data_IF_670601061410
#
_entry.id   IF_670601061410
#
_cell.length_a   1.000
_cell.length_b   1.000
_cell.length_c   1.000
_cell.angle_alpha   90.00
_cell.angle_beta   90.00
_cell.angle_gamma   90.00
#
_symmetry.space_group_name_H-M   'P 1'
#
loop_
_entity.id
_entity.type
_entity.pdbx_description
1 polymer ?
#
# COMPACT_ATOMS: atom_id res chain seq x y z
N UNK A 1 -50.70 24.20 15.47
CA UNK A 1 -51.02 23.68 14.27
C UNK A 1 -49.97 22.96 13.76
N UNK A 2 -49.33 21.84 13.02
CA UNK A 2 -48.59 21.36 12.45
C UNK A 2 -46.89 21.65 12.74
N UNK A 3 -46.36 21.17 12.48
CA UNK A 3 -45.80 19.17 12.29
C UNK A 3 -44.33 18.88 12.66
N UNK A 4 -43.51 18.39 13.38
CA UNK A 4 -42.43 18.22 13.59
C UNK A 4 -41.63 18.29 12.14
N UNK A 5 -40.54 18.87 11.81
CA UNK A 5 -39.40 18.75 11.17
C UNK A 5 -38.68 17.19 11.11
N UNK A 6 -38.79 16.87 9.95
CA UNK A 6 -38.55 15.57 10.09
C UNK A 6 -36.90 15.97 9.03
N UNK A 7 -35.94 15.94 9.95
CA UNK A 7 -34.54 15.49 9.73
C UNK A 7 -34.22 14.82 8.81
N UNK A 8 -33.98 15.11 7.46
CA UNK A 8 -33.44 14.44 6.33
C UNK A 8 -32.16 14.22 6.20
N UNK A 9 -31.87 12.88 6.80
CA UNK A 9 -30.58 12.16 6.22
C UNK A 9 -30.58 11.93 5.26
N UNK A 10 -29.51 13.10 4.96
CA UNK A 10 -29.21 12.91 3.37
C UNK A 10 -28.19 11.99 2.88
N UNK A 11 -28.45 10.75 2.45
CA UNK A 11 -27.87 9.68 2.27
C UNK A 11 -26.38 9.98 1.58
N UNK A 12 -25.39 9.29 2.82
CA UNK A 12 -24.27 9.40 1.69
C UNK A 12 -23.61 8.73 0.98
N UNK A 13 -24.09 7.75 0.65
CA UNK A 13 -23.67 6.57 -0.33
C UNK A 13 -22.93 6.86 -1.65
N UNK A 14 -23.33 8.18 -2.38
CA UNK A 14 -22.77 9.06 -3.43
C UNK A 14 -21.63 8.99 -3.91
N UNK A 15 -21.06 9.77 -2.57
CA UNK A 15 -19.67 10.12 -2.36
C UNK A 15 -18.52 9.47 -1.99
N UNK A 16 -18.93 8.44 -1.47
CA UNK A 16 -17.83 7.46 -1.01
C UNK A 16 -17.68 6.54 -2.23
N UNK A 17 -18.10 6.05 -3.43
CA UNK A 17 -17.82 5.37 -4.83
C UNK A 17 -16.63 6.32 -5.67
N UNK A 18 -17.10 7.77 -5.94
CA UNK A 18 -16.20 8.57 -6.47
C UNK A 18 -15.19 8.57 -5.79
N UNK A 19 -14.89 8.71 -4.65
CA UNK A 19 -13.87 9.42 -3.77
C UNK A 19 -12.77 7.96 -4.02
N UNK A 20 -13.42 6.90 -4.35
CA UNK A 20 -12.49 5.69 -4.32
C UNK A 20 -12.23 5.43 -5.50
N UNK A 21 -12.21 6.22 -6.58
CA UNK A 21 -12.02 6.08 -8.19
C UNK A 21 -10.84 6.88 -8.66
N UNK A 22 -10.50 8.44 -8.00
CA UNK A 22 -9.47 8.81 -7.97
C UNK A 22 -8.31 8.57 -8.66
N UNK A 23 -7.51 8.25 -8.47
CA UNK A 23 -6.50 6.92 -7.98
C UNK A 23 -6.45 6.21 -8.62
N UNK A 24 -7.37 5.53 -9.19
CA UNK A 24 -7.29 4.76 -10.37
C UNK A 24 -7.46 5.13 -11.68
N UNK A 25 -6.10 4.71 -12.69
CA UNK A 25 -5.89 4.97 -13.70
C UNK A 25 -7.06 4.49 -14.67
N UNK A 26 -7.01 5.41 -16.14
CA UNK A 26 -8.02 4.69 -17.36
C UNK A 26 -7.57 3.38 -17.59
N UNK A 27 -8.28 2.67 -17.42
CA UNK A 27 -7.92 1.43 -17.80
C UNK A 27 -9.28 0.45 -18.59
N UNK A 28 -9.25 -0.82 -19.65
CA UNK A 28 -10.20 -1.43 -20.46
C UNK A 28 -10.91 -2.43 -19.08
N UNK A 29 -12.42 -2.78 -19.34
CA UNK A 29 -13.03 -3.65 -18.46
C UNK A 29 -12.39 -5.16 -18.39
N UNK A 30 -12.26 -5.65 -17.88
CA UNK A 30 -11.66 -7.28 -17.20
C UNK A 30 -12.43 -8.02 -18.64
N UNK A 31 -11.82 -8.87 -19.23
CA UNK A 31 -12.60 -9.62 -19.88
C UNK A 31 -12.54 -11.16 -19.28
N UNK A 32 -13.86 -11.96 -19.22
CA UNK A 32 -13.78 -12.60 -18.41
C UNK A 32 -12.82 -14.06 -18.40
N UNK A 33 -12.35 -14.38 -20.35
CA UNK A 33 -11.06 -15.19 -20.09
C UNK A 33 -10.17 -15.07 -19.69
N UNK A 34 -9.48 -13.99 -19.28
CA UNK A 34 -8.58 -13.38 -18.60
C UNK A 34 -8.79 -13.87 -17.29
N UNK A 35 -9.84 -13.95 -16.46
CA UNK A 35 -9.77 -14.64 -14.92
C UNK A 35 -9.83 -16.09 -14.94
N UNK A 36 -10.22 -16.25 -15.94
CA UNK A 36 -10.23 -17.75 -15.86
C UNK A 36 -8.47 -18.16 -16.55
N UNK A 37 -7.93 -17.71 -17.22
CA UNK A 37 -6.73 -18.04 -17.49
C UNK A 37 -5.56 -17.81 -15.99
N UNK A 38 -6.05 -16.93 -15.19
CA UNK A 38 -5.55 -16.91 -13.87
C UNK A 38 -5.88 -17.35 -13.00
N UNK A 39 -7.22 -17.87 -13.20
CA UNK A 39 -7.32 -19.11 -11.99
C UNK A 39 -6.96 -20.61 -12.46
N UNK A 40 -6.78 -20.75 -13.79
CA UNK A 40 -5.61 -21.68 -14.49
C UNK A 40 -4.50 -21.61 -13.53
N UNK A 41 -3.92 -20.55 -13.99
CA UNK A 41 -2.32 -20.21 -13.77
C UNK A 41 -2.10 -20.92 -12.08
N UNK A 42 -3.06 -20.15 -11.24
CA UNK A 42 -3.17 -20.27 -9.61
C UNK A 42 -3.78 -21.72 -9.08
N UNK A 43 -4.67 -22.31 -9.74
CA UNK A 43 -4.92 -23.97 -9.94
C UNK A 43 -3.94 -25.12 -9.90
N UNK A 44 -2.90 -24.20 -11.02
CA UNK A 44 -1.96 -25.41 -11.09
C UNK A 44 -0.77 -25.43 -10.42
N UNK A 45 -0.76 -24.39 -9.30
CA UNK A 45 0.35 -24.18 -8.42
C UNK A 45 -0.30 -24.22 -7.05
N UNK A 46 0.52 -25.38 -6.42
CA UNK A 46 -0.24 -25.55 -4.95
C UNK A 46 0.25 -24.49 -3.82
N UNK A 47 0.81 -23.64 -4.20
CA UNK A 47 1.70 -22.95 -3.02
C UNK A 47 2.43 -21.06 -4.20
N UNK A 48 1.46 -20.03 -4.36
CA UNK A 48 1.65 -19.30 -4.71
C UNK A 48 2.06 -17.89 -3.61
N UNK A 49 3.20 -16.87 -4.12
CA UNK A 49 3.38 -15.88 -2.93
C UNK A 49 2.81 -15.05 -3.53
N UNK A 50 2.68 -13.85 -3.16
CA UNK A 50 2.00 -12.56 -3.55
C UNK A 50 2.88 -11.67 -3.45
N UNK A 51 2.81 -10.83 -4.38
CA UNK A 51 3.59 -9.39 -4.14
C UNK A 51 2.74 -8.34 -4.84
N UNK A 52 2.54 -7.19 -3.96
CA UNK A 52 1.83 -6.43 -4.24
C UNK A 52 2.03 -4.87 -3.92
N UNK A 53 1.46 -3.88 -4.89
CA UNK A 53 2.24 -2.37 -4.99
C UNK A 53 1.38 -1.39 -4.71
N UNK A 54 1.50 -0.16 -4.49
CA UNK A 54 0.74 1.06 -4.23
C UNK A 54 -0.72 0.60 -5.62
N UNK A 55 -0.87 0.23 -6.18
CA UNK A 55 -2.17 -0.21 -7.05
C UNK A 55 -3.04 -0.78 -7.03
N UNK A 56 -3.29 -1.58 -6.10
CA UNK A 56 -4.47 -2.25 -4.92
C UNK A 56 -4.72 -1.27 -4.61
N UNK A 57 -4.05 -0.39 -3.60
CA UNK A 57 -4.53 0.45 -2.36
C UNK A 57 -5.36 1.80 -3.29
N UNK A 58 -5.07 1.99 -4.44
CA UNK A 58 -5.57 3.28 -5.20
C UNK A 58 -7.00 2.76 -4.81
N UNK A 59 -7.52 1.89 -5.16
CA UNK A 59 -9.14 1.48 -5.02
C UNK A 59 -9.30 1.96 -3.51
N UNK A 60 -8.63 1.60 -2.51
CA UNK A 60 -8.79 2.25 -1.36
C UNK A 60 -8.52 3.88 -1.10
N UNK A 61 -8.53 4.53 -1.86
CA UNK A 61 -8.34 6.24 -2.01
C UNK A 61 -7.00 6.59 -1.38
N UNK A 62 -5.90 5.62 -1.16
CA UNK A 62 -4.83 5.63 -1.51
C UNK A 62 -3.78 5.76 -2.42
N UNK A 63 -3.02 7.12 -2.63
CA UNK A 63 -2.73 7.20 -4.76
C UNK A 63 -1.62 6.08 -4.38
N UNK A 64 -1.13 6.18 -5.90
CA UNK A 64 0.14 5.69 -6.42
C UNK A 64 1.18 6.60 -6.40
N UNK A 65 2.38 6.26 -6.94
CA UNK A 65 3.48 7.44 -7.68
C UNK A 65 3.34 7.39 -9.22
N UNK A 66 2.96 6.32 -9.82
CA UNK A 66 3.16 5.90 -10.93
C UNK A 66 2.09 5.86 -12.22
N UNK A 67 0.61 5.88 -11.36
CA UNK A 67 -0.49 5.49 -12.36
C UNK A 67 -0.27 6.80 -13.42
N UNK A 68 -1.06 6.33 -14.61
CA UNK A 68 -0.76 7.56 -15.49
C UNK A 68 -1.74 8.34 -15.56
N UNK A 69 -1.91 9.52 -15.58
CA UNK A 69 -2.90 10.67 -15.54
C UNK A 69 -3.21 10.96 -13.43
N UNK A 70 -2.99 9.90 -12.84
CA UNK A 70 -3.56 10.10 -11.34
C UNK A 70 -2.72 9.66 -10.62
N UNK A 71 -1.72 9.09 -10.92
CA UNK A 71 -0.13 8.93 -9.78
C UNK A 71 0.62 10.27 -9.35
N UNK A 72 1.01 10.21 -8.02
CA UNK A 72 1.95 11.38 -7.52
C UNK A 72 2.74 12.31 -8.94
N UNK A 73 3.67 11.52 -9.56
CA UNK A 73 4.47 12.44 -10.53
C UNK A 73 3.46 12.72 -11.87
N UNK A 74 2.40 12.08 -11.65
CA UNK A 74 1.62 13.31 -12.89
C UNK A 74 0.74 14.47 -12.95
N UNK A 75 0.38 14.31 -10.76
CA UNK A 75 -0.09 15.26 -10.29
C UNK A 75 1.00 16.04 -9.40
N UNK A 76 2.07 16.17 -9.59
CA UNK A 76 2.42 16.95 -8.43
C UNK A 76 4.66 16.93 -9.42
N UNK A 77 4.88 18.05 -8.85
CA UNK A 77 6.73 18.26 -9.26
C UNK A 77 7.29 17.59 -7.96
N UNK A 78 6.22 17.21 -7.18
CA UNK A 78 6.89 17.00 -5.84
C UNK A 78 7.58 15.63 -5.74
N UNK A 79 8.94 15.62 -5.50
CA UNK A 79 9.99 14.08 -4.94
C UNK A 79 9.77 13.19 -4.21
N UNK A 80 9.67 12.26 -3.67
CA UNK A 80 9.48 11.81 -1.96
C UNK A 80 10.90 12.14 -1.79
N UNK A 81 10.98 12.91 -0.30
CA UNK A 81 12.04 12.77 0.54
C UNK A 81 13.02 11.45 0.56
N UNK A 82 14.21 12.02 0.36
CA UNK A 82 15.53 10.95 0.42
C UNK A 82 15.77 10.68 1.79
N UNK A 83 16.48 9.34 1.69
CA UNK A 83 17.13 9.09 3.37
C UNK A 83 18.08 9.86 3.96
N UNK A 84 19.08 10.62 3.23
CA UNK A 84 19.91 11.37 3.93
C UNK A 84 19.61 12.49 3.75
N UNK A 85 18.88 13.43 3.23
CA UNK A 85 17.67 14.58 3.17
C UNK A 85 17.20 14.76 4.46
N UNK A 86 16.30 13.56 5.15
CA UNK A 86 15.49 13.30 6.00
C UNK A 86 16.75 13.45 7.56
N UNK A 87 18.10 11.94 7.16
CA UNK A 87 18.63 12.03 8.85
C UNK A 87 19.85 13.65 8.92
N UNK A 88 19.90 14.15 7.68
CA UNK A 88 21.06 15.44 7.46
C UNK A 88 20.31 16.66 8.19
N UNK A 89 18.65 17.10 7.70
CA UNK A 89 18.51 17.96 8.02
C UNK A 89 17.23 18.02 8.34
N UNK A 90 17.56 18.83 9.71
CA UNK A 90 16.00 18.93 10.72
C UNK A 90 14.88 19.75 10.40
N UNK A 91 15.66 20.34 9.14
CA UNK A 91 14.36 21.52 8.57
C UNK A 91 13.48 20.06 7.50
N UNK A 92 14.00 19.24 6.66
CA UNK A 92 13.19 18.13 6.08
C UNK A 92 12.58 17.58 6.73
N UNK A 93 13.55 17.11 8.38
CA UNK A 93 12.31 16.51 9.26
C UNK A 93 11.30 16.64 9.67
N UNK A 94 11.22 18.57 10.08
CA UNK A 94 10.21 19.18 10.35
C UNK A 94 9.60 19.46 9.55
N UNK A 95 9.81 19.41 8.23
CA UNK A 95 8.88 19.40 7.37
C UNK A 95 7.86 17.65 6.87
N UNK A 96 8.73 17.00 6.94
CA UNK A 96 7.97 15.66 6.46
C UNK A 96 7.33 15.87 7.51
N UNK A 97 7.61 15.64 9.18
CA UNK A 97 6.93 15.29 10.25
C UNK A 97 5.06 15.84 10.57
N UNK A 98 5.36 17.19 10.11
CA UNK A 98 4.26 18.21 10.28
C UNK A 98 3.33 18.23 9.18
N UNK A 99 3.62 17.93 7.61
CA UNK A 99 2.54 16.82 6.60
C UNK A 99 2.68 15.63 7.28
N UNK A 100 3.05 14.60 7.50
CA UNK A 100 2.53 13.46 8.05
C UNK A 100 2.00 13.25 9.25
N UNK A 101 1.84 14.24 10.03
CA UNK A 101 1.10 14.72 11.03
C UNK A 101 -0.19 14.72 10.78
N UNK A 102 -0.29 15.91 9.69
CA UNK A 102 -1.69 15.99 9.02
C UNK A 102 -2.46 14.76 8.14
N UNK A 103 -1.98 14.52 7.52
CA UNK A 103 -2.33 13.11 6.51
C UNK A 103 -2.57 11.86 7.73
N UNK A 104 -1.99 11.52 8.67
CA UNK A 104 -2.29 10.61 9.66
C UNK A 104 -3.41 10.35 9.56
N UNK A 105 -4.73 11.22 10.09
CA UNK A 105 -5.83 10.20 10.41
C UNK A 105 -6.48 9.67 9.20
N UNK A 106 -6.56 10.67 8.12
CA UNK A 106 -7.20 10.23 7.03
C UNK A 106 -6.32 8.89 7.01
N UNK A 107 -4.79 8.57 6.38
CA UNK A 107 -4.36 7.37 5.78
C UNK A 107 -4.62 6.59 6.75
N UNK A 108 -4.46 6.20 8.16
CA UNK A 108 -4.61 5.66 8.95
C UNK A 108 -6.52 5.13 8.87
N UNK A 109 -7.37 5.96 8.93
CA UNK A 109 -8.55 5.05 9.04
C UNK A 109 -9.37 4.82 7.67
N UNK A 110 -8.00 4.61 6.49
CA UNK A 110 -8.43 3.78 5.13
C UNK A 110 -8.64 2.50 5.50
N UNK A 111 -9.41 2.28 4.81
CA UNK A 111 -10.16 0.47 5.05
C UNK A 111 -9.90 -0.71 3.82
N UNK A 112 -9.34 -1.47 3.73
CA UNK A 112 -9.04 -2.41 2.53
C UNK A 112 -10.46 -2.51 1.86
N UNK A 113 -10.23 -2.42 0.56
CA UNK A 113 -10.84 -3.01 -0.49
C UNK A 113 -11.22 -4.42 -0.96
N UNK A 114 -11.44 -4.88 -1.60
CA UNK A 114 -11.99 -5.84 -2.18
C UNK A 114 -11.19 -6.76 -2.49
N UNK A 115 -10.12 -6.31 -3.22
CA UNK A 115 -8.51 -7.47 -3.54
C UNK A 115 -8.29 -8.15 -2.23
N UNK A 116 -8.11 -6.84 -1.30
CA UNK A 116 -7.34 -6.97 0.38
C UNK A 116 -7.92 -8.06 0.90
N UNK A 117 -8.87 -8.38 1.12
CA UNK A 117 -10.13 -9.37 0.76
C UNK A 117 -10.08 -10.67 0.59
N UNK A 118 -10.12 -10.29 -0.72
CA UNK A 118 -9.86 -11.50 -1.43
C UNK A 118 -8.51 -12.47 -1.14
N UNK A 119 -7.40 -11.61 -1.00
CA UNK A 119 -6.12 -12.11 -0.64
C UNK A 119 -5.90 -13.03 0.83
N UNK A 120 -7.02 -11.97 1.59
CA UNK A 120 -6.65 -12.62 3.25
C UNK A 120 -8.06 -13.85 3.01
N UNK A 121 -8.78 -14.02 2.18
CA UNK A 121 -9.91 -15.33 1.74
C UNK A 121 -8.60 -16.13 1.45
N UNK A 122 -7.98 -16.10 0.27
CA UNK A 122 -7.04 -16.77 -0.09
C UNK A 122 -6.26 -17.61 0.68
N UNK A 123 -5.80 -16.77 1.68
CA UNK A 123 -4.58 -17.59 2.81
C UNK A 123 -5.47 -18.09 3.48
N UNK A 124 -6.34 -18.24 3.85
CA UNK A 124 -7.22 -18.98 4.95
C UNK A 124 -7.75 -19.82 3.92
N UNK A 125 -7.98 -20.05 2.75
CA UNK A 125 -8.85 -21.44 1.96
C UNK A 125 -6.90 -22.16 1.64
N UNK A 126 -5.92 -21.91 2.48
CA UNK A 126 -4.62 -22.37 1.71
C UNK A 126 -4.21 -22.18 0.02
N UNK A 127 -4.88 -21.16 -0.70
CA UNK A 127 -4.25 -21.00 -2.12
C UNK A 127 -3.44 -19.96 -2.45
N UNK A 128 -2.81 -19.25 -1.28
CA UNK A 128 -1.86 -18.18 -1.39
C UNK A 128 -1.04 -18.14 0.02
N UNK A 129 0.12 -18.49 -0.35
CA UNK A 129 1.28 -19.03 1.12
C UNK A 129 1.31 -17.53 2.03
N UNK A 130 1.67 -16.15 1.16
CA UNK A 130 1.86 -14.95 1.96
C UNK A 130 1.86 -13.57 0.84
N UNK A 131 1.68 -12.62 2.13
CA UNK A 131 1.81 -11.50 1.16
C UNK A 131 3.10 -10.80 1.26
N UNK A 132 4.00 -10.04 0.05
CA UNK A 132 4.79 -9.61 0.46
C UNK A 132 4.12 -8.03 -0.33
N UNK A 133 4.46 -7.02 0.58
CA UNK A 133 3.60 -5.99 0.03
C UNK A 133 5.07 -4.08 0.03
N UNK A 134 4.99 -3.67 -0.96
CA UNK A 134 5.66 -2.68 -0.92
C UNK A 134 5.47 -1.39 -0.62
N UNK A 135 3.82 -1.62 0.20
CA UNK A 135 2.87 -0.59 0.72
C UNK A 135 3.27 -0.57 2.56
N UNK A 136 3.28 0.61 2.62
CA UNK A 136 3.29 0.83 3.99
C UNK A 136 2.32 1.41 5.18
N UNK A 137 1.04 1.06 4.12
CA UNK A 137 -0.49 1.27 4.84
C UNK A 137 -0.99 0.18 5.80
N UNK A 138 -0.32 -0.97 5.65
CA UNK A 138 -1.04 -1.96 6.63
C UNK A 138 -2.65 -2.40 6.26
N UNK A 139 -3.05 -2.04 4.87
CA UNK A 139 -4.31 -2.79 4.31
C UNK A 139 -4.52 -3.66 4.55
N UNK A 140 -3.43 -5.21 3.69
CA UNK A 140 -3.66 -6.34 4.11
C UNK A 140 -3.76 -6.90 5.25
N UNK A 141 -3.44 -6.54 6.62
CA UNK A 141 -3.22 -6.97 8.01
C UNK A 141 -4.75 -6.52 7.94
N UNK A 142 -5.39 -5.38 8.06
CA UNK A 142 -5.85 -4.71 8.17
C UNK A 142 -7.33 -5.43 7.52
N UNK A 143 -7.31 -6.29 6.77
CA UNK A 143 -8.22 -7.06 5.69
C UNK A 143 -8.29 -8.62 6.02
N UNK A 144 -7.20 -8.65 7.25
CA UNK A 144 -7.10 -10.05 7.52
C UNK A 144 -6.19 -10.56 7.11
N UNK A 145 -5.22 -10.63 6.84
CA UNK A 145 -4.29 -11.49 5.75
C UNK A 145 -3.00 -11.69 7.06
N UNK A 146 -2.72 -12.52 7.29
CA UNK A 146 -1.64 -13.25 8.42
C UNK A 146 -0.30 -12.78 8.23
N UNK A 147 0.22 -13.81 7.18
CA UNK A 147 1.25 -13.84 7.05
C UNK A 147 2.15 -12.89 5.44
N UNK A 148 2.19 -11.34 6.25
CA UNK A 148 2.35 -10.29 5.87
C UNK A 148 4.08 -9.79 5.85
N UNK A 149 4.61 -9.35 4.82
CA UNK A 149 6.16 -8.79 4.65
C UNK A 149 5.91 -7.57 4.33
N UNK A 150 5.77 -6.28 5.12
CA UNK A 150 6.25 -4.94 4.28
C UNK A 150 7.62 -4.81 4.31
N UNK A 151 8.22 -4.80 2.51
CA UNK A 151 9.09 -4.58 2.33
C UNK A 151 9.89 -3.32 2.19
N UNK A 152 9.10 -2.02 2.39
CA UNK A 152 9.10 -0.97 2.81
C UNK A 152 9.35 -0.98 4.20
N UNK A 153 8.69 -1.43 4.79
CA UNK A 153 8.45 -1.34 6.23
C UNK A 153 6.80 -0.56 6.36
N UNK A 154 6.87 0.20 7.67
CA UNK A 154 5.15 0.27 7.92
C UNK A 154 5.14 1.77 8.22
N UNK A 155 4.15 2.55 7.78
CA UNK A 155 3.74 3.87 8.40
C UNK A 155 3.19 3.92 9.86
N UNK A 156 3.05 2.91 10.72
CA UNK A 156 2.28 2.58 11.57
C UNK A 156 3.42 2.48 13.22
N UNK A 157 4.56 2.70 12.38
CA UNK A 157 5.77 2.38 13.44
C UNK A 157 6.60 3.28 13.53
N UNK A 158 7.17 3.95 14.29
CA UNK A 158 8.21 5.45 14.34
C UNK A 158 9.55 4.58 15.07
N UNK A 159 10.84 4.72 14.55
CA UNK A 159 11.65 4.40 15.36
C UNK A 159 12.84 5.11 15.28
N UNK A 160 13.69 5.02 16.78
CA UNK A 160 14.65 6.08 16.82
C UNK A 160 15.64 6.33 15.77
N UNK A 161 16.65 6.85 14.94
CA UNK A 161 17.68 6.69 14.01
C UNK A 161 18.99 6.32 14.98
N UNK A 162 19.63 6.34 16.35
CA UNK A 162 20.19 6.19 16.84
C UNK A 162 19.99 5.06 18.12
N UNK A 163 18.83 4.66 18.49
CA UNK A 163 18.93 3.50 18.98
C UNK A 163 17.62 2.63 18.74
N UNK A 164 17.43 1.48 19.71
CA UNK A 164 16.50 0.61 19.18
C UNK A 164 14.93 1.03 19.55
N UNK A 165 14.93 1.98 19.84
CA UNK A 165 13.43 2.38 20.52
C UNK A 165 12.65 2.39 19.17
N UNK A 166 11.08 1.96 19.54
CA UNK A 166 10.22 2.17 18.82
C UNK A 166 9.25 2.44 19.63
N UNK A 167 8.34 3.14 18.93
CA UNK A 167 6.65 3.20 19.10
C UNK A 167 5.68 3.15 18.22
N UNK A 168 4.41 2.78 18.46
CA UNK A 168 3.09 3.27 17.60
C UNK A 168 2.80 4.36 16.72
N UNK A 169 2.29 4.46 16.05
CA UNK A 169 2.03 5.87 15.13
C UNK A 169 1.11 6.49 15.73
N UNK A 170 -0.07 5.65 16.45
CA UNK A 170 -1.39 6.42 17.28
C UNK A 170 -0.82 6.91 18.47
N UNK A 171 0.09 6.27 18.84
CA UNK A 171 0.60 6.65 20.78
C UNK A 171 1.45 8.17 20.18
N UNK A 172 2.58 7.56 19.20
CA UNK A 172 3.61 9.03 18.62
C UNK A 172 2.42 9.76 17.87
N UNK A 173 1.32 9.80 17.60
CA UNK A 173 0.26 11.41 16.91
C UNK A 173 0.02 11.63 18.13
N UNK A 174 -0.31 10.84 19.14
CA UNK A 174 -1.17 11.69 20.43
C UNK A 174 -0.26 12.83 20.50
N UNK A 175 1.31 12.28 20.80
CA UNK A 175 2.36 12.72 21.47
C UNK A 175 2.73 14.40 20.78
N UNK A 176 2.34 14.12 19.46
CA UNK A 176 2.59 15.19 18.32
C UNK A 176 1.64 16.39 18.51
N UNK A 177 0.00 15.71 18.72
CA UNK A 177 -1.17 16.38 19.05
C UNK A 177 -0.72 17.06 19.98
N UNK A 178 -0.40 16.31 21.53
CA UNK A 178 0.29 17.68 22.09
C UNK A 178 1.15 18.76 22.32
N UNK A 179 1.91 18.17 21.30
CA UNK A 179 3.08 19.32 21.06
C UNK A 179 2.45 20.22 20.11
N UNK A 180 1.58 20.01 19.41
CA UNK A 180 1.18 20.78 18.30
C UNK A 180 -0.47 21.16 18.18
N UNK A 181 -1.26 21.67 19.48
CA UNK A 181 -2.47 21.71 19.41
C UNK A 181 -3.11 22.50 18.68
N UNK A 182 -2.20 23.52 18.07
CA UNK A 182 -3.03 24.26 17.27
C UNK A 182 -3.21 24.01 15.68
N UNK A 183 -2.99 22.72 15.06
CA UNK A 183 -3.12 21.89 13.53
C UNK A 183 -4.87 21.11 14.14
N UNK A 184 -5.44 21.52 13.50
CA UNK A 184 -6.42 20.81 13.40
C UNK A 184 -7.22 20.43 12.18
N UNK A 185 -6.48 21.09 11.01
CA UNK A 185 -7.33 20.29 9.18
C UNK A 185 -6.46 20.13 8.85
N UNK A 186 -7.00 18.53 8.29
CA UNK A 186 -5.86 18.01 6.95
C UNK A 186 -6.63 18.56 5.82
N UNK A 187 -5.57 18.64 4.66
CA UNK A 187 -6.05 18.74 3.25
C UNK A 187 -6.55 17.91 2.42
N UNK A 188 -7.14 18.13 1.68
CA UNK A 188 -8.46 16.97 0.88
C UNK A 188 -7.39 15.72 0.48
N UNK A 189 -5.93 15.63 0.10
CA UNK A 189 -5.82 14.84 -0.65
C UNK A 189 -3.96 14.02 -0.03
N UNK A 190 -3.99 12.82 0.18
CA UNK A 190 -2.62 11.86 0.72
C UNK A 190 -1.91 11.91 -0.22
N UNK A 191 -0.34 11.39 -0.21
CA UNK A 191 0.19 11.05 -1.02
C UNK A 191 0.28 9.52 0.08
N UNK A 192 0.88 8.62 -1.01
CA UNK A 192 1.79 6.78 -0.85
C UNK A 192 1.78 6.60 0.37
N UNK A 193 2.82 7.28 0.97
CA UNK A 193 3.27 7.19 2.58
C UNK A 193 2.05 8.07 3.34
N UNK A 194 1.34 8.76 3.28
CA UNK A 194 0.59 9.27 4.32
C UNK A 194 0.93 10.86 4.77
N UNK A 195 1.52 11.28 3.53
CA UNK A 195 2.26 12.99 3.36
C UNK A 195 1.08 13.77 2.69
N UNK A 196 0.69 14.95 3.29
CA UNK A 196 0.10 15.81 2.59
C UNK A 196 0.88 17.18 2.17
N UNK A 197 0.14 18.32 1.66
CA UNK A 197 0.81 19.54 1.54
C UNK A 197 0.39 20.44 2.48
N UNK A 198 0.90 20.92 2.95
CA UNK A 198 0.51 22.07 4.29
C UNK A 198 1.28 23.56 3.89
N UNK A 199 0.99 24.78 3.95
CA UNK A 199 1.69 26.34 3.68
C UNK A 199 2.80 26.21 4.72
N UNK A 200 3.69 26.68 4.58
CA UNK A 200 5.17 27.22 5.23
C UNK A 200 5.17 27.51 6.81
N UNK A 201 4.34 28.23 6.97
CA UNK A 201 3.61 29.05 8.20
C UNK A 201 3.55 27.76 9.25
N UNK A 202 2.98 26.11 9.13
CA UNK A 202 2.74 25.64 9.63
C UNK A 202 3.73 25.02 9.80
N UNK A 203 4.58 24.68 9.18
CA UNK A 203 6.44 23.91 9.21
C UNK A 203 6.94 24.52 10.46
N UNK A 204 7.40 25.84 10.21
CA UNK A 204 8.09 26.80 10.98
C UNK A 204 7.65 26.56 12.50
N UNK A 205 6.30 25.92 12.76
CA UNK A 205 5.96 26.04 14.24
C UNK A 205 5.85 24.81 14.71
N UNK A 206 5.80 23.72 13.89
CA UNK A 206 5.70 22.16 14.32
C UNK A 206 6.60 22.06 15.36
N UNK A 207 6.64 20.96 16.50
CA UNK A 207 7.36 20.43 17.00
C UNK A 207 6.99 19.11 17.10
N UNK A 208 8.69 17.99 16.97
CA UNK A 208 9.16 17.19 17.04
C UNK A 208 9.36 16.30 18.09
N UNK A 209 8.76 15.65 18.95
CA UNK A 209 9.12 15.12 20.13
C UNK A 209 10.64 14.11 20.03
N UNK A 210 11.88 14.26 20.41
CA UNK A 210 13.16 13.34 20.35
C UNK A 210 12.49 12.03 21.14
N UNK A 211 13.46 10.88 21.12
CA UNK A 211 13.50 9.91 21.31
C UNK A 211 13.57 9.96 22.91
N UNK A 212 12.26 9.21 23.10
CA UNK A 212 12.71 9.27 25.08
C UNK A 212 13.72 8.19 25.78
N UNK A 213 14.66 7.35 25.09
CA UNK A 213 15.67 6.99 25.53
C UNK A 213 17.10 7.24 25.35
N UNK A 214 17.05 8.01 24.66
CA UNK A 214 18.64 8.74 23.81
C UNK A 214 18.84 10.16 23.49
N UNK A 215 16.93 10.72 23.19
CA UNK A 215 17.31 12.27 22.40
C UNK A 215 17.44 12.02 21.09
N UNK A 216 17.61 11.24 20.25
CA UNK A 216 17.90 10.99 19.00
C UNK A 216 16.54 11.35 18.47
N UNK A 217 16.70 11.51 16.93
CA UNK A 217 16.18 11.83 16.05
C UNK A 217 14.88 10.60 15.75
N UNK A 218 13.63 10.55 15.39
CA UNK A 218 12.61 9.80 15.43
C UNK A 218 11.95 10.04 13.61
N UNK A 219 11.84 8.79 13.20
CA UNK A 219 11.80 8.93 11.59
C UNK A 219 10.94 7.27 11.57
N UNK A 220 9.65 7.32 10.95
CA UNK A 220 8.54 6.21 10.72
C UNK A 220 9.46 5.34 10.42
N UNK A 221 9.42 3.97 10.26
CA UNK A 221 10.00 2.44 9.79
C UNK A 221 9.88 2.52 8.49
N UNK A 222 9.82 3.31 7.34
CA UNK A 222 9.31 3.17 6.18
C UNK A 222 10.87 3.11 5.57
N UNK A 223 11.22 2.91 4.52
CA UNK A 223 12.49 2.69 4.00
C UNK A 223 12.36 3.60 2.80
N UNK A 224 13.02 5.08 2.75
CA UNK A 224 12.67 6.06 2.31
C UNK A 224 13.82 5.28 0.62
N UNK A 225 13.45 6.89 -0.12
CA UNK A 225 14.03 6.90 -1.28
C UNK A 225 15.67 7.17 -1.02
N UNK A 226 16.78 6.28 -1.33
CA UNK A 226 18.07 5.87 -1.07
C UNK A 226 18.24 5.54 -0.52
N UNK A 227 17.38 4.75 0.97
CA UNK A 227 17.61 3.81 1.77
C UNK A 227 17.83 2.73 0.98
N UNK A 228 18.38 1.43 2.00
CA UNK A 228 18.31 0.01 1.74
C UNK A 228 17.68 -0.53 2.78
N UNK A 229 16.52 -1.43 1.99
CA UNK A 229 15.58 -2.50 2.83
C UNK A 229 16.46 -3.52 2.97
N UNK A 230 16.11 -3.96 4.68
CA UNK A 230 16.87 -4.22 6.18
C UNK A 230 16.99 -5.67 5.74
N UNK A 231 18.36 -6.00 5.90
CA UNK A 231 18.72 -7.31 5.03
C UNK A 231 17.94 -8.69 5.62
N UNK A 232 17.47 -8.75 7.29
CA UNK A 232 17.06 -9.79 7.64
C UNK A 232 15.69 -9.98 6.56
N UNK A 233 14.93 -8.79 6.13
CA UNK A 233 13.47 -8.59 5.51
C UNK A 233 14.24 -9.44 4.51
N UNK A 234 14.74 -8.74 3.51
CA UNK A 234 15.19 -9.35 2.55
C UNK A 234 15.64 -10.88 2.56
N UNK A 235 16.06 -11.21 3.34
CA UNK A 235 16.24 -12.72 3.50
C UNK A 235 14.92 -13.59 3.83
N UNK A 236 14.41 -12.77 4.84
CA UNK A 236 13.29 -13.52 4.92
C UNK A 236 12.20 -14.00 3.55
N UNK A 237 12.33 -12.59 2.59
CA UNK A 237 11.73 -12.68 1.50
C UNK A 237 11.86 -13.84 0.76
N UNK A 238 13.67 -13.91 -0.04
CA UNK A 238 13.96 -14.95 -0.48
C UNK A 238 14.31 -16.09 0.05
N UNK A 239 13.65 -16.26 1.58
CA UNK A 239 13.12 -17.22 1.76
C UNK A 239 11.25 -18.12 1.32
N UNK A 240 10.82 -16.94 1.63
CA UNK A 240 9.64 -17.24 1.00
C UNK A 240 9.56 -17.78 -0.55
N UNK A 241 10.33 -16.79 -1.13
CA UNK A 241 10.12 -17.24 -3.07
C UNK A 241 11.13 -18.40 -3.16
N UNK A 242 11.59 -18.95 -2.09
CA UNK A 242 12.18 -20.42 -2.34
C UNK A 242 11.26 -21.50 -1.99
N UNK A 243 10.17 -21.02 -0.92
CA UNK A 243 9.42 -21.90 -0.65
C UNK A 243 7.97 -21.92 -1.95
N UNK A 244 8.12 -21.13 -2.56
CA UNK A 244 6.79 -20.89 -3.27
C UNK A 244 7.17 -21.56 -4.55
N UNK A 245 5.65 -22.06 -5.44
CA UNK A 245 5.95 -22.64 -6.56
C UNK A 245 5.70 -21.42 -8.12
N UNK A 246 5.50 -19.91 -7.50
CA UNK A 246 4.82 -19.28 -8.04
C UNK A 246 5.28 -18.12 -7.52
N UNK A 247 4.83 -17.06 -8.55
CA UNK A 247 4.64 -15.70 -7.91
C UNK A 247 3.53 -14.56 -8.61
N UNK A 248 2.82 -14.47 -8.08
CA UNK A 248 1.66 -13.07 -8.18
C UNK A 248 1.70 -12.10 -8.11
N UNK A 249 2.14 -10.78 -8.95
CA UNK A 249 2.24 -9.33 -8.62
C UNK A 249 0.70 -9.16 -8.97
N UNK A 250 0.98 -7.85 -8.27
CA UNK A 250 -0.78 -7.13 -7.72
C UNK A 250 -0.26 -5.70 -7.81
N UNK A 251 -0.80 -5.01 -8.64
CA UNK A 251 -1.10 -3.36 -8.46
C UNK A 251 0.47 -2.58 -8.45
N UNK A 252 1.46 -3.63 -9.32
CA UNK A 252 2.70 -2.77 -9.17
C UNK A 252 3.05 -2.68 -10.55
N UNK A 253 3.78 -1.37 -10.86
CA UNK A 253 4.73 -0.96 -12.35
C UNK A 253 6.32 -1.22 -11.89
N UNK A 254 6.44 -2.39 -10.80
CA UNK A 254 7.99 -3.22 -10.29
C UNK A 254 9.11 -2.02 -11.04
N UNK A 255 8.71 -0.53 -11.29
CA UNK A 255 9.71 0.21 -11.13
C UNK A 255 11.04 0.57 -9.93
N UNK A 256 10.51 0.06 -8.75
CA UNK A 256 12.14 0.07 -7.35
C UNK A 256 12.08 -1.25 -7.94
N UNK A 257 13.35 -1.44 -7.22
CA UNK A 257 14.25 -2.59 -7.58
C UNK A 257 14.08 -3.57 -6.33
N UNK A 258 13.57 -3.14 -5.14
CA UNK A 258 13.14 -4.09 -4.12
C UNK A 258 12.00 -4.96 -4.84
N UNK A 259 10.94 -4.74 -5.67
CA UNK A 259 10.09 -5.56 -6.24
C UNK A 259 10.31 -6.31 -6.78
N UNK A 260 10.99 -5.40 -7.90
CA UNK A 260 11.30 -6.08 -8.94
C UNK A 260 12.80 -7.30 -8.58
N UNK A 261 13.60 -6.85 -7.80
CA UNK A 261 13.98 -8.15 -7.52
C UNK A 261 13.75 -9.76 -6.90
N UNK A 262 11.81 -9.02 -6.50
CA UNK A 262 11.35 -10.96 -6.15
C UNK A 262 10.90 -11.09 -7.07
N UNK A 263 10.88 -10.67 -8.31
CA UNK A 263 10.37 -10.89 -9.86
C UNK A 263 11.72 -11.93 -10.00
N UNK A 264 12.99 -11.21 -10.26
CA UNK A 264 14.08 -11.78 -10.77
C UNK A 264 14.70 -13.01 -10.10
N UNK A 265 14.00 -12.92 -8.61
CA UNK A 265 14.78 -14.38 -7.85
C UNK A 265 13.83 -15.30 -8.26
N UNK A 266 12.51 -14.96 -8.09
CA UNK A 266 11.50 -16.11 -8.61
C UNK A 266 12.27 -16.67 -9.70
N UNK A 267 12.80 -15.83 -10.80
CA UNK A 267 13.01 -16.28 -12.21
C UNK A 267 13.97 -17.15 -12.58
N UNK A 268 15.10 -17.02 -11.59
CA UNK A 268 16.06 -17.24 -10.94
C UNK A 268 16.23 -18.94 -10.63
N UNK A 269 15.16 -19.28 -10.04
CA UNK A 269 14.48 -20.36 -9.42
C UNK A 269 13.19 -21.31 -10.89
N UNK A 270 13.62 -20.59 -11.96
CA UNK A 270 11.97 -21.03 -13.14
C UNK A 270 11.09 -20.78 -12.51
N UNK A 271 10.51 -20.53 -11.49
CA UNK A 271 9.28 -20.09 -11.38
C UNK A 271 8.21 -19.40 -12.04
N UNK A 272 7.25 -19.85 -12.23
CA UNK A 272 6.12 -19.17 -13.13
C UNK A 272 5.82 -17.95 -12.61
N UNK A 273 5.66 -16.40 -12.90
CA UNK A 273 5.23 -15.03 -12.55
C UNK A 273 3.85 -14.82 -13.14
N UNK A 274 2.48 -14.61 -12.49
CA UNK A 274 1.40 -13.60 -12.88
C UNK A 274 1.27 -12.46 -12.58
N UNK A 275 1.11 -11.45 -13.69
CA UNK A 275 0.73 -10.26 -13.49
C UNK A 275 -0.40 -9.52 -13.47
N UNK A 276 -1.33 -9.01 -12.91
CA UNK A 276 -2.41 -8.27 -12.78
C UNK A 276 -1.98 -6.46 -12.92
N UNK A 277 -2.15 -5.98 -13.28
CA UNK A 277 -1.95 -4.57 -13.49
C UNK A 277 -2.51 -3.56 -14.09
N UNK A 278 -2.75 -2.65 -13.69
CA UNK A 278 -2.88 -1.53 -14.82
C UNK A 278 -1.98 -0.85 -15.67
N UNK A 279 -1.56 -0.90 -16.85
CA UNK A 279 -0.34 -0.37 -17.63
C UNK A 279 1.15 -1.29 -17.61
N UNK A 280 1.87 -0.92 -18.00
CA UNK A 280 3.19 -1.60 -18.30
C UNK A 280 3.99 -1.57 -17.08
N UNK A 281 4.42 -3.32 -16.82
CA UNK A 281 5.38 -3.26 -15.81
C UNK A 281 6.70 -3.29 -16.04
N UNK A 282 7.71 -3.14 -15.34
CA UNK A 282 9.39 -3.64 -15.43
C UNK A 282 9.52 -4.83 -15.88
N UNK A 283 8.74 -6.37 -15.58
CA UNK A 283 8.94 -7.27 -15.64
C UNK A 283 8.01 -8.13 -16.50
N UNK A 284 7.07 -7.11 -17.78
CA UNK A 284 6.48 -7.91 -18.76
C UNK A 284 6.84 -8.58 -19.09
N UNK A 285 8.36 -8.52 -19.95
CA UNK A 285 9.00 -9.68 -20.53
C UNK A 285 8.97 -10.64 -19.72
N UNK A 286 9.00 -11.07 -18.75
CA UNK A 286 9.18 -12.29 -17.52
C UNK A 286 8.09 -13.11 -17.26
N UNK A 287 6.90 -12.54 -17.47
CA UNK A 287 6.12 -12.35 -16.86
C UNK A 287 5.40 -13.87 -17.89
N UNK A 288 5.03 -15.10 -17.22
CA UNK A 288 4.38 -16.20 -17.77
C UNK A 288 3.17 -15.61 -18.10
N UNK A 289 2.13 -14.70 -17.26
CA UNK A 289 0.56 -14.44 -17.70
C UNK A 289 0.77 -13.10 -17.25
N UNK A 290 -0.01 -12.21 -18.19
CA UNK A 290 -0.15 -10.77 -17.94
C UNK A 290 -1.63 -10.41 -18.20
N UNK A 291 -2.53 -10.04 -17.12
CA UNK A 291 -3.53 -9.15 -17.01
C UNK A 291 -3.49 -7.90 -17.15
N UNK A 292 -4.49 -6.87 -18.53
CA UNK A 292 -3.74 -5.11 -18.11
C UNK A 292 -5.37 -5.19 -17.70
N UNK A 293 -6.10 -5.29 -16.05
CA UNK A 293 -6.95 -4.86 -15.55
C UNK A 293 -6.86 -4.91 -13.96
N UNK A 294 -7.95 -3.29 -13.62
CA UNK A 294 -8.07 -3.31 -12.36
C UNK A 294 -7.97 -4.90 -11.60
N UNK A 295 -7.65 -4.53 -10.01
CA UNK A 295 -7.10 -5.56 -9.41
C UNK A 295 -8.69 -6.09 -8.66
N UNK A 296 -9.13 -5.07 -8.47
CA UNK A 296 -10.77 -5.20 -7.66
C UNK A 296 -11.70 -6.00 -8.73
N UNK A 297 -11.39 -6.02 -9.99
CA UNK A 297 -12.45 -6.49 -10.80
C UNK A 297 -11.81 -8.10 -11.24
N UNK A 298 -10.62 -8.31 -10.71
CA UNK A 298 -10.16 -9.36 -11.18
C UNK A 298 -10.02 -10.36 -10.09
N UNK A 299 -9.53 -10.22 -8.92
CA UNK A 299 -9.01 -10.81 -7.93
C UNK A 299 -10.33 -11.70 -7.27
N UNK A 300 -11.23 -10.50 -6.22
CA UNK A 300 -12.30 -11.24 -5.78
C UNK A 300 -13.16 -11.88 -6.88
N UNK A 301 -13.23 -12.86 -7.80
CA UNK A 301 -14.01 -13.64 -8.60
C UNK A 301 -13.07 -14.76 -8.71
N UNK A 302 -12.15 -14.67 -8.71
CA UNK A 302 -11.56 -15.78 -8.33
C UNK A 302 -11.42 -17.18 -7.19
N UNK A 303 -11.63 -18.31 -7.56
CA UNK A 303 -12.49 -19.28 -6.83
C UNK A 303 -13.68 -19.09 -6.16
N UNK A 304 -14.52 -18.01 -7.23
CA UNK A 304 -16.07 -18.00 -6.64
C UNK A 304 -16.56 -18.55 -8.22
N UNK A 305 -16.50 -19.29 -8.80
CA UNK A 305 -16.53 -20.35 -9.83
C UNK A 305 -17.41 -21.52 -8.52
N UNK A 306 -18.56 -21.44 -8.21
CA UNK A 306 -19.40 -22.85 -7.46
C UNK A 306 -19.29 -23.29 -8.80
N UNK A 307 -19.03 -24.61 -8.91
CA UNK A 307 -19.27 -25.41 -10.35
C UNK A 307 -20.83 -25.03 -10.43
N UNK A 308 -21.30 -24.41 -11.87
CA UNK A 308 -22.62 -24.40 -12.34
C UNK A 308 -22.66 -25.20 -13.00
N UNK A 309 -21.89 -26.31 -13.05
CA UNK A 309 -21.89 -28.14 -14.01
C UNK A 309 -20.96 -28.70 -13.14
N UNK A 310 -21.75 -29.10 -11.60
CA UNK A 310 -21.57 -30.34 -11.16
C UNK A 310 -23.72 -30.83 -10.49
N UNK A 311 -24.47 -30.53 -11.17
CA UNK A 311 -25.74 -31.07 -10.43
C UNK A 311 -26.31 -31.77 -11.77
N UNK A 312 -26.23 -32.32 -12.69
CA UNK A 312 -27.14 -33.52 -13.33
C UNK A 312 -26.38 -34.36 -14.06
#
# INVERSE_FOLDING_TARGET
>A
MRVGQLLRFRSTSLRSSTARQEYVPHHKPVVEDDIKRLEDFLLSKPNVLVLTGAGISTESGIPDYRSEGVGLYARSNHKPVQHMEFVKSSAVRKRYWARNFVGWPKFSATQPNATHHALARFEREERVQAVVTQNVDRLHTKAGSRNVVEVHGSGYVVKCLSCEYRIDRHEFQSILASLNPAFKDAPDMIRPDGDVEIPLEYIENFRIPECTQCGGDLKPEIVFFGDSVPRPRVDQIAGMVYNSDGLLVLGSSLLVFSGYRVVLQTKDLKLPVGIVNIGETRADHLADIKISAKCGDVIPKLFDFRNSKSVS
#
